data_IF_946516419148
#
_entry.id   IF_946516419148
#
_cell.length_a   1.000
_cell.length_b   1.000
_cell.length_c   1.000
_cell.angle_alpha   90.00
_cell.angle_beta   90.00
_cell.angle_gamma   90.00
#
_symmetry.space_group_name_H-M   'P 1'
#
loop_
_entity.id
_entity.type
_entity.pdbx_description
1 polymer ?
#
# COMPACT_ATOMS: atom_id res chain seq x y z
N UNK A 1 19.43 8.36 3.75
CA UNK A 1 19.99 7.61 3.07
C UNK A 1 19.50 7.84 1.85
N UNK A 2 20.51 7.86 0.83
CA UNK A 2 20.25 7.76 -0.40
C UNK A 2 18.80 7.41 -1.30
N UNK A 3 18.68 6.22 -0.57
CA UNK A 3 18.08 5.32 -1.84
C UNK A 3 16.58 5.62 -1.35
N UNK A 4 16.56 6.09 -0.07
CA UNK A 4 14.79 6.68 0.28
C UNK A 4 14.89 7.90 -0.25
N UNK A 5 15.88 9.15 -0.16
CA UNK A 5 15.44 10.50 -0.71
C UNK A 5 15.12 10.01 -2.46
N UNK A 6 15.92 9.57 -3.11
CA UNK A 6 15.98 9.27 -4.72
C UNK A 6 14.64 9.22 -4.76
N UNK A 7 13.96 7.70 -3.94
CA UNK A 7 12.39 7.40 -4.54
C UNK A 7 11.26 8.55 -3.63
N UNK A 8 11.43 8.56 -2.44
CA UNK A 8 10.73 9.27 -2.21
C UNK A 8 10.54 11.20 -2.19
N UNK A 9 11.52 11.54 -2.36
CA UNK A 9 12.06 12.71 -2.83
C UNK A 9 11.44 13.17 -4.24
N UNK A 10 11.54 12.23 -4.99
CA UNK A 10 11.09 12.21 -6.69
C UNK A 10 9.03 12.69 -6.52
N UNK A 11 8.66 11.22 -5.84
CA UNK A 11 6.99 11.39 -5.70
C UNK A 11 6.71 13.07 -5.00
N UNK A 12 7.23 12.95 -3.74
CA UNK A 12 6.84 14.39 -3.39
C UNK A 12 7.07 15.74 -4.32
N UNK A 13 7.86 15.92 -4.93
CA UNK A 13 8.39 16.38 -5.97
C UNK A 13 6.84 16.42 -7.34
N UNK A 14 6.85 15.36 -7.56
CA UNK A 14 6.06 15.37 -8.70
C UNK A 14 4.27 15.38 -8.43
N UNK A 15 4.28 14.34 -7.37
CA UNK A 15 2.75 14.85 -6.85
C UNK A 15 2.28 15.11 -5.56
N UNK A 16 1.33 16.39 -5.68
CA UNK A 16 0.90 16.71 -4.92
C UNK A 16 -0.01 16.31 -3.57
N UNK A 17 -0.41 15.21 -4.24
CA UNK A 17 -1.66 14.44 -3.75
C UNK A 17 -0.71 13.40 -2.99
N UNK A 18 0.37 13.23 -3.10
CA UNK A 18 1.22 12.30 -2.29
C UNK A 18 2.26 13.24 -0.74
N UNK A 19 1.09 13.61 0.05
CA UNK A 19 1.76 14.61 0.97
C UNK A 19 2.55 13.61 2.45
N UNK A 20 2.15 11.97 1.99
CA UNK A 20 2.82 11.19 2.68
C UNK A 20 3.05 9.87 1.81
N UNK A 21 4.18 9.46 2.18
CA UNK A 21 4.79 7.80 1.58
C UNK A 21 5.39 7.34 2.21
N UNK A 22 4.98 5.72 2.18
CA UNK A 22 5.58 4.88 2.70
C UNK A 22 5.87 3.59 2.45
N UNK A 23 7.28 3.59 2.16
CA UNK A 23 8.06 2.34 1.57
C UNK A 23 8.15 1.65 2.11
N UNK A 24 7.78 0.02 2.39
CA UNK A 24 8.57 -1.44 3.26
C UNK A 24 8.13 -2.55 2.62
N UNK A 25 9.00 -3.41 2.86
CA UNK A 25 9.53 -4.78 2.71
C UNK A 25 8.94 -5.58 3.95
N UNK A 26 7.38 -5.21 3.98
CA UNK A 26 6.70 -6.50 4.77
C UNK A 26 6.32 -7.39 4.38
N UNK A 27 6.60 -8.50 5.08
CA UNK A 27 6.39 -10.22 4.33
C UNK A 27 5.32 -10.60 3.00
N UNK A 28 4.25 -10.59 3.74
CA UNK A 28 3.27 -10.52 2.88
C UNK A 28 3.42 -9.44 1.76
N UNK A 29 3.49 -8.69 1.95
CA UNK A 29 3.44 -7.84 0.64
C UNK A 29 5.00 -7.80 -0.55
N UNK A 30 6.12 -8.47 0.11
CA UNK A 30 7.23 -8.78 -0.27
C UNK A 30 6.68 -10.03 -0.68
N UNK A 31 6.32 -10.91 -0.79
CA UNK A 31 6.08 -12.49 -0.78
C UNK A 31 4.59 -11.98 -2.36
N UNK A 32 4.34 -11.33 -2.15
CA UNK A 32 3.15 -10.91 -3.23
C UNK A 32 3.89 -10.28 -4.46
N UNK A 33 4.66 -9.49 -3.94
CA UNK A 33 5.34 -8.67 -5.27
C UNK A 33 6.26 -9.88 -5.66
N UNK A 34 6.85 -10.84 -5.19
CA UNK A 34 8.18 -11.83 -5.68
C UNK A 34 7.54 -13.13 -6.58
N UNK A 35 5.69 -12.64 -6.41
CA UNK A 35 5.10 -13.69 -7.88
C UNK A 35 5.29 -13.05 -9.43
N UNK A 36 5.20 -14.27 -10.10
CA UNK A 36 5.12 -13.77 -11.55
C UNK A 36 4.22 -13.04 -11.75
N UNK A 37 3.13 -13.22 -11.10
CA UNK A 37 1.45 -12.07 -11.52
C UNK A 37 1.12 -11.78 -9.98
N UNK A 38 1.84 -10.28 -9.73
CA UNK A 38 1.63 -9.93 -8.39
C UNK A 38 0.36 -9.18 -8.06
N UNK A 39 -0.75 -9.05 -8.79
CA UNK A 39 -2.19 -8.87 -9.22
C UNK A 39 -2.94 -9.39 -7.68
N UNK A 40 -3.13 -8.23 -7.01
CA UNK A 40 -4.15 -8.35 -5.67
C UNK A 40 -5.68 -8.42 -6.06
N UNK A 41 -6.15 -9.66 -6.59
CA UNK A 41 -7.62 -9.62 -6.80
C UNK A 41 -8.68 -9.18 -5.28
N UNK A 42 -9.82 -8.61 -5.83
CA UNK A 42 -10.82 -8.68 -4.80
C UNK A 42 -11.62 -9.91 -4.45
N UNK A 43 -10.97 -10.39 -3.46
CA UNK A 43 -11.69 -11.66 -2.76
C UNK A 43 -12.14 -11.79 -1.13
N UNK A 44 -12.04 -10.18 -0.65
CA UNK A 44 -12.93 -9.70 0.57
C UNK A 44 -12.59 -8.45 0.44
N UNK A 45 -13.32 -8.15 1.92
CA UNK A 45 -13.54 -6.72 2.39
C UNK A 45 -12.30 -5.68 2.22
N UNK A 46 -11.10 -6.17 2.44
CA UNK A 46 -9.89 -5.70 2.71
C UNK A 46 -9.38 -5.26 1.48
N UNK A 47 -8.77 -6.39 0.65
CA UNK A 47 -8.36 -6.32 -0.87
C UNK A 47 -9.29 -5.56 -1.61
N UNK A 48 -10.77 -5.41 -1.15
CA UNK A 48 -11.39 -4.65 -1.97
C UNK A 48 -11.35 -3.14 -1.98
N UNK A 49 -10.87 -2.16 -0.47
CA UNK A 49 -10.54 -1.25 -0.80
C UNK A 49 -9.17 -0.85 -1.70
N UNK A 50 -8.37 -1.76 -2.42
CA UNK A 50 -7.23 -1.61 -3.08
C UNK A 50 -8.10 -2.07 -5.14
N UNK A 51 -9.07 -2.19 -4.90
CA UNK A 51 -9.44 -2.71 -6.34
C UNK A 51 -9.41 -0.83 -7.51
N UNK A 52 -8.64 -1.39 -8.43
CA UNK A 52 -8.33 0.11 -9.26
C UNK A 52 -7.85 1.22 -8.74
N UNK A 53 -6.79 0.86 -7.14
CA UNK A 53 -6.00 1.42 -6.99
C UNK A 53 -4.40 1.30 -7.02
N UNK A 54 -4.31 0.20 -7.48
CA UNK A 54 -2.98 -0.68 -7.51
C UNK A 54 -2.06 0.04 -9.01
N UNK A 55 -0.97 -0.04 -8.81
CA UNK A 55 -0.17 0.00 -10.22
C UNK A 55 0.97 -1.34 -9.84
N UNK A 56 1.12 -1.99 -11.03
CA UNK A 56 2.15 -2.99 -10.66
C UNK A 56 3.52 -1.92 -11.21
N UNK A 57 4.63 -2.29 -10.58
CA UNK A 57 5.94 -1.98 -11.09
C UNK A 57 6.74 -3.25 -11.04
N UNK A 58 6.74 -3.74 -12.69
CA UNK A 58 7.51 -4.96 -12.71
C UNK A 58 9.41 -4.88 -13.33
N UNK A 59 9.31 -3.14 -13.17
CA UNK A 59 10.59 -3.18 -13.40
C UNK A 59 11.79 -2.45 -12.45
N UNK A 60 11.97 -4.20 -11.54
CA UNK A 60 13.41 -3.40 -10.82
C UNK A 60 14.70 -3.28 -11.26
N UNK A 61 14.97 -2.50 -10.88
CA UNK A 61 16.06 -1.71 -11.50
C UNK A 61 17.31 -1.74 -10.47
N UNK A 62 17.35 -2.48 -9.39
CA UNK A 62 18.46 -2.21 -7.80
C UNK A 62 17.75 -1.37 -7.56
N UNK A 63 19.13 -0.79 -6.95
CA UNK A 63 18.32 0.06 -5.86
C UNK A 63 17.93 1.71 -6.42
N UNK A 64 16.64 1.67 -5.16
CA UNK A 64 16.04 2.94 -5.65
C UNK A 64 16.95 4.52 -5.83
N UNK A 65 17.53 4.70 -7.24
CA UNK A 65 18.41 6.13 -7.62
C UNK A 65 16.89 7.16 -7.93
N UNK A 66 17.61 7.94 -8.24
CA UNK A 66 16.57 9.36 -8.92
C UNK A 66 15.88 9.18 -9.96
N UNK A 67 16.22 8.31 -10.76
CA UNK A 67 15.54 7.77 -12.18
C UNK A 67 14.21 6.95 -11.98
N UNK A 68 14.95 5.69 -11.07
CA UNK A 68 14.19 5.28 -10.52
C UNK A 68 12.64 5.96 -9.49
N UNK A 69 12.88 6.78 -8.74
CA UNK A 69 11.98 7.37 -8.07
C UNK A 69 11.20 8.28 -9.10
N UNK A 70 11.74 8.67 -10.38
CA UNK A 70 10.79 9.58 -11.05
C UNK A 70 9.98 8.40 -12.29
N UNK A 71 10.48 7.19 -12.50
CA UNK A 71 9.61 6.29 -13.31
C UNK A 71 8.57 5.93 -11.98
N UNK A 72 8.87 5.96 -10.91
CA UNK A 72 7.85 5.44 -9.84
C UNK A 72 6.61 6.69 -9.81
N UNK A 73 7.03 8.11 -9.82
CA UNK A 73 6.22 9.24 -10.25
C UNK A 73 5.06 8.94 -11.25
N UNK A 74 5.69 8.75 -11.95
CA UNK A 74 5.05 8.73 -13.06
C UNK A 74 3.69 7.62 -13.28
N UNK A 75 4.14 6.28 -12.32
CA UNK A 75 3.37 5.31 -12.32
C UNK A 75 1.82 5.97 -11.58
N UNK A 76 2.61 6.32 -10.56
CA UNK A 76 1.47 7.16 -9.66
C UNK A 76 1.26 8.68 -9.92
N UNK A 77 0.59 8.80 -11.02
CA UNK A 77 0.31 10.13 -11.32
C UNK A 77 -1.26 10.37 -11.17
N UNK A 78 -1.85 9.20 -11.79
CA UNK A 78 -3.57 9.51 -11.16
C UNK A 78 -3.47 9.81 -9.69
N UNK A 79 -4.13 10.42 -9.20
CA UNK A 79 -4.84 10.44 -7.46
C UNK A 79 -5.70 8.97 -7.25
N UNK A 80 -5.95 8.35 -8.23
CA UNK A 80 -6.77 7.34 -7.61
C UNK A 80 -5.74 6.06 -7.33
N UNK A 81 -4.78 6.28 -8.28
CA UNK A 81 -3.62 5.17 -7.85
C UNK A 81 -2.52 5.40 -6.69
N UNK A 82 -3.16 4.41 -5.66
CA UNK A 82 -2.48 4.80 -4.15
C UNK A 82 -1.51 4.16 -3.72
N UNK A 83 -1.97 2.86 -4.29
CA UNK A 83 -0.54 1.32 -3.87
C UNK A 83 -0.04 1.08 -4.91
N UNK A 84 2.01 1.09 -5.27
CA UNK A 84 2.24 0.64 -5.95
C UNK A 84 3.01 -0.84 -5.40
N UNK A 85 3.10 -2.27 -6.06
CA UNK A 85 3.85 -3.22 -5.83
C UNK A 85 4.86 -3.19 -6.72
N UNK A 86 5.59 -3.06 -6.47
CA UNK A 86 7.18 -3.15 -6.60
C UNK A 86 7.86 -4.53 -6.59
N UNK A 87 7.85 -5.14 -8.34
CA UNK A 87 8.12 -6.55 -8.26
C UNK A 87 9.09 -6.50 -7.87
N UNK A 88 9.63 -7.97 -7.29
CA UNK A 88 11.13 -8.03 -6.60
C UNK A 88 11.28 -7.57 -5.01
N UNK A 89 10.63 -6.26 -4.72
CA UNK A 89 11.13 -5.38 -3.72
C UNK A 89 10.05 -5.14 -2.90
N UNK A 90 9.08 -5.12 -2.43
CA UNK A 90 8.37 -4.51 -1.79
C UNK A 90 7.07 -3.81 -2.30
N UNK A 91 6.54 -2.67 -0.99
CA UNK A 91 4.96 -2.33 -1.25
C UNK A 91 5.29 -0.82 -1.08
N UNK A 92 4.81 0.37 -1.97
CA UNK A 92 4.77 1.30 -1.76
C UNK A 92 3.44 2.29 -1.58
N UNK A 93 3.21 2.78 -0.80
CA UNK A 93 1.91 3.41 -0.68
C UNK A 93 1.86 4.96 -0.67
N UNK A 94 1.26 5.99 -0.98
CA UNK A 94 0.89 7.09 -0.99
C UNK A 94 -0.60 7.92 -0.11
N UNK A 95 -0.95 9.02 0.69
CA UNK A 95 -1.58 9.64 0.87
C UNK A 95 -1.59 10.89 1.31
N UNK A 96 -2.85 11.72 1.77
CA UNK A 96 -2.63 12.73 2.02
C UNK A 96 -2.28 13.24 3.63
N UNK A 97 -2.23 11.94 4.61
CA UNK A 97 -1.95 12.06 5.93
C UNK A 97 -1.20 11.18 6.50
N UNK A 98 -0.22 10.76 7.19
CA UNK A 98 0.60 9.98 7.92
C UNK A 98 -0.78 8.56 8.28
N UNK A 99 -1.86 8.94 9.02
CA UNK A 99 -3.60 8.44 9.40
C UNK A 99 -3.80 7.49 7.84
N UNK A 100 -3.78 7.98 7.38
CA UNK A 100 -4.77 7.66 6.03
C UNK A 100 -3.08 6.76 5.16
N UNK A 101 -2.12 6.76 5.06
CA UNK A 101 -0.77 6.19 4.33
C UNK A 101 -0.56 5.00 4.94
N UNK A 102 -0.48 5.39 6.51
CA UNK A 102 -0.47 4.18 7.28
C UNK A 102 -1.57 2.90 7.22
N UNK A 103 -2.71 3.59 7.45
CA UNK A 103 -3.91 3.11 7.20
C UNK A 103 -3.88 1.66 5.99
N UNK A 104 -3.60 2.49 4.89
CA UNK A 104 -3.64 1.75 3.76
C UNK A 104 -2.43 0.58 3.53
N UNK A 105 -1.35 0.87 4.15
CA UNK A 105 -0.52 -0.22 4.30
C UNK A 105 -0.71 -1.31 5.45
N UNK A 106 -0.94 -0.73 6.26
CA UNK A 106 -1.93 -1.76 7.38
C UNK A 106 -2.92 -2.74 6.70
N UNK A 107 -3.36 -2.39 5.73
CA UNK A 107 -5.08 -3.14 5.27
C UNK A 107 -4.20 -4.15 4.20
N UNK A 108 -2.66 -3.69 3.48
CA UNK A 108 -2.46 -3.29 2.21
C UNK A 108 -1.68 -5.35 2.65
N UNK A 109 -1.44 -4.84 3.81
CA UNK A 109 -0.56 -5.83 4.21
C UNK A 109 -1.11 -7.52 4.49
N UNK A 110 -2.40 -6.97 5.40
CA UNK A 110 -3.65 -8.00 5.78
C UNK A 110 -4.14 -8.72 4.25
N UNK A 111 -4.66 -7.78 3.10
CA UNK A 111 -4.88 -8.46 2.26
C UNK A 111 -4.15 -9.03 1.28
N UNK A 112 -3.04 -8.77 1.35
CA UNK A 112 -1.80 -9.88 0.57
C UNK A 112 -1.47 -11.10 1.49
N UNK A 113 -1.43 -10.90 2.90
CA UNK A 113 -1.81 -12.28 3.67
C UNK A 113 -3.10 -13.14 3.72
N UNK A 114 -4.08 -12.62 3.35
CA UNK A 114 -5.36 -13.48 3.19
C UNK A 114 -4.77 -13.67 1.99
N UNK A 115 -4.71 -12.64 0.95
CA UNK A 115 -4.76 -13.98 -0.59
C UNK A 115 -3.98 -14.84 -0.23
N UNK A 116 -2.73 -14.58 -0.28
CA UNK A 116 -1.67 -15.70 -0.34
C UNK A 116 -1.63 -17.01 0.67
N UNK A 117 -2.34 -16.69 1.95
CA UNK A 117 -2.78 -17.88 2.41
C UNK A 117 -3.91 -18.73 1.98
N UNK A 118 -5.26 -17.76 0.82
CA UNK A 118 -6.02 -18.09 -0.09
C UNK A 118 -5.58 -19.28 -1.30
N UNK A 119 -4.38 -18.68 -1.88
CA UNK A 119 -3.50 -19.27 -2.78
C UNK A 119 -3.27 -20.84 -2.40
N UNK A 120 -2.39 -20.32 -1.32
CA UNK A 120 -2.01 -21.64 -0.49
C UNK A 120 -2.91 -22.57 -0.46
N UNK A 121 -4.05 -22.50 -0.28
CA UNK A 121 -5.07 -23.62 -0.29
C UNK A 121 -5.14 -24.46 -1.41
N UNK A 122 -4.85 -24.16 -2.67
CA UNK A 122 -5.28 -25.07 -3.94
C UNK A 122 -6.17 -24.86 -4.37
N UNK A 123 -6.89 -24.27 -3.63
CA UNK A 123 -9.19 -24.40 -3.95
C UNK A 123 -9.17 -22.77 -4.77
N UNK A 124 -9.82 -22.86 -5.67
CA UNK A 124 -10.70 -21.77 -6.44
C UNK A 124 -10.77 -20.24 -5.07
N UNK A 125 -10.64 -19.10 -6.04
CA UNK A 125 -10.79 -18.01 -5.48
C UNK A 125 -12.24 -17.86 -5.95
N UNK A 126 -12.78 -17.41 -4.70
CA UNK A 126 -14.22 -16.63 -5.04
C UNK A 126 -13.70 -14.81 -5.08
N UNK A 127 -13.87 -14.70 -6.36
CA UNK A 127 -13.81 -13.10 -6.59
C UNK A 127 -15.08 -12.49 -6.60
N UNK A 128 -14.98 -11.14 -5.83
CA UNK A 128 -16.08 -9.99 -6.01
C UNK A 128 -16.24 -9.20 -7.44
N UNK A 129 -17.37 -9.58 -7.45
CA UNK A 129 -18.28 -8.53 -8.53
C UNK A 129 -17.19 -7.17 -8.82
N UNK A 130 -16.50 -6.63 -10.34
CA UNK A 130 -16.15 -5.80 -9.85
C UNK A 130 -16.95 -4.33 -9.48
N UNK A 131 -18.01 -3.95 -9.48
CA UNK A 131 -19.23 -3.15 -9.53
C UNK A 131 -19.20 -3.28 -7.67
N UNK A 132 -19.04 -4.33 -7.35
CA UNK A 132 -19.52 -4.11 -5.53
C UNK A 132 -17.82 -4.21 -4.59
N UNK A 133 -16.29 -4.64 -5.89
CA UNK A 133 -15.31 -4.09 -5.21
C UNK A 133 -15.61 -2.60 -5.63
N UNK A 134 -15.51 -2.35 -6.49
CA UNK A 134 -15.33 -0.37 -6.53
C UNK A 134 -15.75 0.25 -5.59
N UNK A 135 -17.66 0.13 -5.59
CA UNK A 135 -18.37 -0.08 -4.62
C UNK A 135 -17.72 0.04 -3.11
N UNK A 136 -17.31 -0.88 -2.71
CA UNK A 136 -16.22 -1.03 -1.65
C UNK A 136 -15.20 0.09 -1.34
N UNK A 137 -14.40 -0.09 -2.23
CA UNK A 137 -13.54 0.73 -2.02
C UNK A 137 -13.31 2.67 -2.33
N UNK A 138 -14.68 3.02 -2.41
CA UNK A 138 -15.23 3.94 -2.70
C UNK A 138 -15.57 4.41 -0.98
N UNK A 139 -16.43 3.71 -0.69
CA UNK A 139 -16.93 3.40 0.48
C UNK A 139 -15.96 3.83 1.85
N UNK A 140 -15.13 2.42 1.50
CA UNK A 140 -13.84 2.76 2.34
C UNK A 140 -13.12 3.94 2.51
N UNK A 141 -13.07 5.13 1.43
CA UNK A 141 -12.49 6.32 0.89
C UNK A 141 -13.17 7.06 1.64
N UNK A 142 -14.35 7.00 1.28
CA UNK A 142 -15.90 8.16 2.35
C UNK A 142 -15.86 8.13 3.78
N UNK A 143 -15.24 6.89 4.13
CA UNK A 143 -15.37 6.74 5.82
C UNK A 143 -14.39 7.64 6.77
N UNK A 144 -15.17 8.92 7.08
CA UNK A 144 -14.68 9.56 8.05
C UNK A 144 -14.12 9.32 9.54
N UNK A 145 -12.85 9.96 9.47
CA UNK A 145 -12.14 9.63 10.48
C UNK A 145 -11.28 8.17 11.09
N UNK A 146 -11.81 7.31 9.96
CA UNK A 146 -11.84 5.85 10.41
C UNK A 146 -10.04 5.64 10.09
N UNK A 147 -8.73 6.32 9.75
CA UNK A 147 -7.91 5.84 9.78
C UNK A 147 -7.23 6.90 10.54
N UNK A 148 -7.95 8.22 11.30
CA UNK A 148 -7.27 9.05 12.11
C UNK A 148 -7.45 8.27 13.78
N UNK A 149 -8.93 7.41 13.91
CA UNK A 149 -9.10 6.31 15.14
C UNK A 149 -8.11 5.00 14.95
N UNK A 150 -7.83 4.68 13.97
CA UNK A 150 -6.92 3.67 13.39
C UNK A 150 -5.25 4.13 14.23
N UNK A 151 -4.79 5.17 13.86
CA UNK A 151 -3.58 5.48 14.08
C UNK A 151 -3.33 5.98 15.60
N UNK A 152 -4.40 6.66 15.85
CA UNK A 152 -4.71 7.28 17.56
C UNK A 152 -4.92 6.11 18.48
N UNK A 153 -5.71 5.09 18.45
CA UNK A 153 -5.61 3.65 19.02
C UNK A 153 -4.44 2.86 18.84
N UNK A 154 -3.22 2.76 17.89
CA UNK A 154 -2.22 2.70 17.87
C UNK A 154 -1.13 3.03 18.50
N UNK A 155 -0.83 4.45 19.25
CA UNK A 155 -0.50 5.42 19.56
C UNK A 155 -0.84 5.41 21.18
N UNK A 156 -1.86 4.87 21.98
CA UNK A 156 -2.69 4.48 22.96
C UNK A 156 -2.02 3.23 23.15
N UNK A 157 -1.86 2.36 22.54
CA UNK A 157 -1.24 1.01 22.92
C UNK A 157 0.16 1.23 23.41
N UNK A 158 1.05 2.18 22.28
CA UNK A 158 2.77 2.54 22.40
C UNK A 158 2.60 2.97 23.88
N UNK A 159 1.96 4.47 24.27
CA UNK A 159 1.74 4.83 25.28
C UNK A 159 1.31 4.27 26.28
N UNK A 160 1.04 3.14 26.84
CA UNK A 160 0.50 2.41 27.79
C UNK A 160 1.57 1.62 28.18
N UNK A 161 2.34 1.15 26.73
CA UNK A 161 3.67 -0.03 27.33
C UNK A 161 4.81 0.67 27.79
N UNK A 162 4.80 2.21 28.24
CA UNK A 162 5.65 2.93 28.49
C UNK A 162 7.09 2.91 27.86
N UNK A 163 7.11 2.55 26.50
CA UNK A 163 8.20 2.62 25.62
C UNK A 163 8.71 4.04 25.45
N UNK A 164 9.97 4.69 25.33
CA UNK A 164 10.05 5.76 24.89
C UNK A 164 10.23 6.30 23.20
N UNK A 165 9.07 5.36 22.77
CA UNK A 165 9.27 5.66 21.47
C UNK A 165 9.06 7.02 20.27
N UNK A 166 8.87 8.13 21.29
CA UNK A 166 8.75 9.57 21.20
C UNK A 166 10.02 10.23 22.01
N UNK A 167 10.93 9.71 22.24
CA UNK A 167 12.22 10.29 23.18
C UNK A 167 13.09 10.77 21.58
#
# INVERSE_FOLDING_TARGET
>A
DPTAWGLHGSIHRALPHARCVMHVHSIHATVLASLADSALPAIDQNSAMFHNRIVIDDHYGGMAFEEEGARCATLLADPKTTTMIMGNHGVLVVGRTVAETFNRLYYFERAAETYIRALQTGRPLRLLPDAVAEKTAQEWEAYPGFADSHLRELRAILDAEADSYAS
#
